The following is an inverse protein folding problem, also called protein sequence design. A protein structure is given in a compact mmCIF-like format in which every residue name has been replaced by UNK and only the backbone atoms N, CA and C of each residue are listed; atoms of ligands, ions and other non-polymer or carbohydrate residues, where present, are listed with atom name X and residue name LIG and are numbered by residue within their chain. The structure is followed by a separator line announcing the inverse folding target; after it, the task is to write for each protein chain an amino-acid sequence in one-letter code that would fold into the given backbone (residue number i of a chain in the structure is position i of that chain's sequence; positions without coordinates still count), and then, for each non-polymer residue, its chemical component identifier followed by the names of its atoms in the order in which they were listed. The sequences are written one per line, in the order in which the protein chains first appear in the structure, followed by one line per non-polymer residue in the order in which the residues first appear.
data_IF_615459554248
#
_entry.id   IF_615459554248
#
_cell.length_a   1.000
_cell.length_b   1.000
_cell.length_c   1.000
_cell.angle_alpha   90.00
_cell.angle_beta   90.00
_cell.angle_gamma   90.00
#
_symmetry.space_group_name_H-M   'P 1'
#
loop_
_entity.id
_entity.type
_entity.pdbx_description
1 polymer ?
#
# COMPACT_ATOMS: atom_id res chain seq x y z
N UNK A 1 -10.61 -14.47 4.44
CA UNK A 1 -10.27 -15.00 3.67
C UNK A 1 -8.85 -14.39 3.10
N UNK A 2 -8.16 -15.64 2.94
CA UNK A 2 -6.36 -15.11 2.78
C UNK A 2 -5.95 -14.31 1.83
N UNK A 3 -4.95 -13.17 2.82
CA UNK A 3 -4.90 -12.46 2.06
C UNK A 3 -3.83 -12.20 0.73
N UNK A 4 -3.59 -13.68 0.78
CA UNK A 4 -2.77 -14.37 -0.60
C UNK A 4 -4.09 -14.47 -1.85
N UNK A 5 -5.27 -14.95 -1.56
CA UNK A 5 -6.17 -14.90 -2.42
C UNK A 5 -6.78 -14.06 -2.49
N UNK A 6 -7.04 -12.96 -1.62
CA UNK A 6 -7.77 -11.58 -1.95
C UNK A 6 -6.49 -11.18 -2.99
N UNK A 7 -5.28 -10.92 -2.76
CA UNK A 7 -4.40 -10.37 -4.44
C UNK A 7 -4.63 -11.16 -4.93
N UNK A 8 -4.86 -12.45 -5.27
CA UNK A 8 -4.87 -13.07 -6.40
C UNK A 8 -6.15 -12.33 -7.33
N UNK A 9 -7.48 -12.10 -6.74
CA UNK A 9 -8.54 -11.76 -7.10
C UNK A 9 -8.06 -10.12 -7.64
N UNK A 10 -7.84 -9.58 -6.25
CA UNK A 10 -7.77 -8.08 -6.75
C UNK A 10 -6.62 -8.14 -8.10
N UNK A 11 -5.45 -8.62 -8.37
CA UNK A 11 -4.68 -8.57 -9.47
C UNK A 11 -5.31 -9.10 -10.87
N UNK A 12 -6.40 -10.16 -10.81
CA UNK A 12 -7.24 -10.55 -11.77
C UNK A 12 -8.37 -9.55 -12.52
N UNK A 13 -8.56 -8.86 -11.14
CA UNK A 13 -9.68 -7.77 -11.42
C UNK A 13 -9.04 -6.89 -11.99
N UNK A 14 -7.56 -6.51 -12.06
CA UNK A 14 -7.37 -5.12 -12.86
C UNK A 14 -7.07 -5.32 -13.98
N UNK A 15 -6.49 -6.74 -14.19
CA UNK A 15 -6.23 -7.20 -15.66
C UNK A 15 -7.48 -7.33 -16.82
N UNK A 16 -8.45 -7.84 -16.19
CA UNK A 16 -10.28 -7.75 -17.06
C UNK A 16 -10.59 -6.86 -17.01
N UNK A 17 -10.79 -6.04 -15.27
CA UNK A 17 -11.97 -5.39 -15.57
C UNK A 17 -11.78 -3.67 -15.63
N UNK A 18 -10.20 -3.32 -15.60
CA UNK A 18 -9.55 -2.29 -15.08
C UNK A 18 -8.82 -2.48 -16.66
N UNK A 19 -8.33 -3.26 -17.15
CA UNK A 19 -7.11 -2.83 -18.41
C UNK A 19 -5.88 -2.73 -17.68
N UNK A 20 -5.52 -2.47 -16.52
CA UNK A 20 -4.11 -1.89 -16.42
C UNK A 20 -2.81 -3.08 -17.63
N UNK A 21 -1.97 -1.99 -17.27
CA UNK A 21 -0.91 -2.33 -18.58
C UNK A 21 -0.07 -3.42 -18.18
N UNK A 22 0.54 -4.37 -18.88
CA UNK A 22 1.04 -5.85 -18.31
C UNK A 22 2.83 -5.11 -17.41
N UNK A 23 3.13 -4.22 -17.75
CA UNK A 23 3.99 -3.65 -17.10
C UNK A 23 3.66 -2.82 -15.45
N UNK A 24 2.60 -2.10 -16.02
CA UNK A 24 2.07 -1.92 -14.46
C UNK A 24 1.53 -2.99 -13.57
N UNK A 25 0.88 -4.06 -14.47
CA UNK A 25 0.35 -5.11 -13.58
C UNK A 25 1.79 -5.79 -12.65
N UNK A 26 2.84 -5.99 -13.26
CA UNK A 26 3.85 -6.80 -13.23
C UNK A 26 4.26 -6.18 -11.19
N UNK A 27 4.56 -5.12 -11.76
CA UNK A 27 5.20 -4.20 -10.48
C UNK A 27 3.92 -4.07 -9.50
N UNK A 28 2.72 -4.22 -9.55
CA UNK A 28 1.62 -4.83 -8.60
C UNK A 28 1.72 -5.71 -7.47
N UNK A 29 2.10 -6.67 -8.42
CA UNK A 29 1.91 -8.25 -8.08
C UNK A 29 3.38 -8.53 -7.43
N UNK A 30 4.12 -7.89 -7.47
CA UNK A 30 5.57 -7.04 -6.98
C UNK A 30 5.54 -7.05 -5.53
N UNK A 31 4.35 -5.75 -5.44
CA UNK A 31 4.20 -5.18 -4.18
C UNK A 31 3.03 -5.68 -3.19
N UNK A 32 1.80 -7.19 -4.12
CA UNK A 32 0.64 -7.66 -3.27
C UNK A 32 1.58 -8.57 -2.96
N UNK A 33 2.69 -9.45 -3.62
CA UNK A 33 3.43 -10.20 -2.94
C UNK A 33 4.54 -10.10 -1.65
N UNK A 34 4.98 -8.72 -1.50
CA UNK A 34 5.47 -7.87 -0.51
C UNK A 34 4.78 -8.03 0.79
N UNK A 35 3.71 -7.79 0.42
CA UNK A 35 2.98 -7.44 1.52
C UNK A 35 2.26 -8.60 1.84
N UNK A 36 1.55 -9.36 1.28
CA UNK A 36 1.51 -10.77 1.60
C UNK A 36 2.05 -11.75 2.43
N UNK A 37 3.83 -11.45 1.87
CA UNK A 37 4.77 -12.43 2.80
C UNK A 37 5.18 -11.61 4.24
N UNK A 38 4.88 -10.27 4.07
CA UNK A 38 4.72 -9.40 5.23
C UNK A 38 4.19 -9.78 6.28
N UNK A 39 2.37 -9.78 5.93
CA UNK A 39 1.25 -10.38 6.77
C UNK A 39 1.85 -11.75 7.19
N UNK A 40 2.19 -12.77 6.42
CA UNK A 40 2.73 -13.82 6.72
C UNK A 40 3.46 -14.14 8.11
N UNK A 41 4.50 -13.61 8.08
CA UNK A 41 5.51 -13.23 9.29
C UNK A 41 4.75 -12.41 10.29
N UNK A 42 4.34 -11.72 10.07
CA UNK A 42 3.14 -11.24 11.23
C UNK A 42 2.46 -12.28 11.66
N UNK A 43 2.13 -13.53 10.98
CA UNK A 43 0.72 -14.10 11.42
C UNK A 43 -0.32 -13.84 11.34
N UNK A 44 -0.28 -12.78 10.35
CA UNK A 44 -1.67 -12.52 9.51
C UNK A 44 -1.98 -12.75 8.43
N UNK A 45 -2.38 -14.16 8.51
CA UNK A 45 -2.33 -14.73 6.99
C UNK A 45 -3.83 -14.25 6.20
N UNK A 46 -4.95 -14.48 7.26
CA UNK A 46 -6.34 -13.72 6.99
C UNK A 46 -6.45 -12.20 6.76
N UNK A 47 -6.76 -11.77 6.16
CA UNK A 47 -7.50 -10.49 5.62
C UNK A 47 -7.74 -9.91 6.31
N UNK A 48 -9.00 -10.32 6.90
CA UNK A 48 -9.92 -9.68 8.24
C UNK A 48 -9.16 -9.43 9.29
N UNK A 49 -7.97 -9.97 9.38
CA UNK A 49 -7.67 -10.01 11.07
C UNK A 49 -6.53 -9.00 10.81
N UNK A 50 -6.21 -8.37 9.71
CA UNK A 50 -5.12 -6.79 9.58
C UNK A 50 -6.61 -6.11 9.97
N UNK A 51 -5.57 -5.05 11.07
CA UNK A 51 -5.55 -3.56 11.59
C UNK A 51 -4.83 -2.73 10.92
N UNK A 52 -5.58 -1.64 11.09
CA UNK A 52 -4.41 -0.36 10.88
C UNK A 52 -3.33 -0.04 11.70
N UNK A 53 -2.87 -0.78 12.38
CA UNK A 53 -1.64 -0.81 13.17
C UNK A 53 -0.63 -1.29 12.48
N UNK A 54 -1.39 -2.75 12.06
CA UNK A 54 -0.69 -3.51 11.18
C UNK A 54 -0.09 -2.96 9.70
N UNK A 55 -1.04 -2.06 9.42
CA UNK A 55 0.17 -1.52 7.75
C UNK A 55 0.82 -0.48 8.44
N UNK A 56 0.40 0.34 9.29
CA UNK A 56 1.24 1.34 9.98
C UNK A 56 2.73 0.75 10.40
N UNK A 57 2.82 -0.54 10.76
CA UNK A 57 4.40 -1.31 10.84
C UNK A 57 4.50 -2.09 10.07
N UNK A 58 3.63 -2.18 8.71
CA UNK A 58 4.09 -2.96 7.64
C UNK A 58 5.07 -1.44 6.42
N UNK A 59 4.70 -0.18 6.76
CA UNK A 59 5.19 1.20 6.22
C UNK A 59 6.38 1.15 7.14
N UNK A 60 6.45 1.30 8.38
CA UNK A 60 7.79 1.65 9.40
C UNK A 60 8.64 0.27 9.05
N UNK A 61 8.43 -0.91 8.60
CA UNK A 61 9.34 -1.73 8.38
C UNK A 61 9.85 -1.71 6.98
N UNK A 62 9.30 -1.36 6.09
CA UNK A 62 9.53 -1.35 5.13
C UNK A 62 10.91 0.24 4.66
N UNK A 63 10.27 0.83 5.28
CA UNK A 63 11.53 2.44 5.29
C UNK A 63 12.79 1.93 6.67
N UNK A 64 11.99 1.04 7.48
CA UNK A 64 13.59 0.41 8.57
C UNK A 64 14.52 -0.31 7.82
N UNK A 65 13.70 -1.11 6.73
CA UNK A 65 14.77 -2.28 6.14
C UNK A 65 14.84 -3.15 7.47
N UNK A 66 15.56 -4.13 6.83
CA UNK A 66 16.00 -5.30 7.92
C UNK A 66 16.71 -6.38 7.70
N UNK A 67 17.44 -7.47 8.13
CA UNK A 67 18.79 -8.39 7.74
C UNK A 67 18.73 -8.84 6.33
N UNK A 68 17.63 -9.36 6.02
CA UNK A 68 17.15 -9.77 4.53
C UNK A 68 16.85 -8.53 3.28
N UNK A 69 16.14 -7.83 3.80
CA UNK A 69 16.01 -6.22 3.25
C UNK A 69 16.41 -4.54 3.46
N UNK A 70 16.92 -4.55 2.30
CA UNK A 70 17.64 -2.92 2.59
C UNK A 70 16.10 -2.14 2.69
N UNK A 71 16.47 -1.11 3.31
CA UNK A 71 15.08 0.00 3.49
C UNK A 71 14.88 0.42 2.30
N UNK A 72 13.25 0.62 2.12
CA UNK A 72 12.54 1.33 0.74
C UNK A 72 12.92 3.03 0.85
N UNK A 73 13.22 3.43 -0.43
CA UNK A 73 12.92 4.86 -0.12
C UNK A 73 11.16 4.91 0.04
N UNK A 74 11.37 6.47 -0.04
CA UNK A 74 9.96 7.42 0.96
C UNK A 74 9.10 6.96 -0.63
N UNK A 75 9.57 7.12 -1.89
CA UNK A 75 8.94 6.93 -2.85
C UNK A 75 8.22 5.33 -3.16
N UNK A 76 9.30 4.68 -2.83
CA UNK A 76 9.03 3.18 -3.04
C UNK A 76 7.51 2.60 -2.00
N UNK A 77 7.90 2.96 -0.86
CA UNK A 77 7.01 2.29 0.83
C UNK A 77 5.96 3.35 0.11
N UNK A 78 6.00 4.85 -0.77
CA UNK A 78 4.31 5.27 -0.46
C UNK A 78 3.85 4.53 -2.17
N UNK A 79 4.26 3.97 -3.05
CA UNK A 79 3.64 2.61 -3.97
C UNK A 79 3.54 1.79 -3.06
N UNK A 80 4.21 1.16 -2.34
CA UNK A 80 3.73 0.29 -1.89
C UNK A 80 2.42 -0.17 -0.89
N UNK A 81 2.49 1.40 -0.31
CA UNK A 81 1.30 1.66 0.34
C UNK A 81 -0.13 1.59 -0.49
N UNK A 82 0.02 2.31 -1.52
CA UNK A 82 -0.61 2.33 -2.48
C UNK A 82 -1.41 1.03 -2.89
N UNK A 83 -0.81 -0.21 -3.45
CA UNK A 83 -0.80 -1.53 -3.37
C UNK A 83 -1.70 -1.50 -2.43
N UNK A 84 -1.01 -1.53 -1.14
CA UNK A 84 -1.84 -1.93 0.10
C UNK A 84 -3.28 -1.50 0.41
N UNK A 85 -3.37 -0.34 0.09
CA UNK A 85 -4.75 0.21 -0.02
C UNK A 85 -5.53 -0.20 -0.81
N UNK A 86 -5.58 -0.33 -2.35
CA UNK A 86 -6.09 -0.56 -2.92
C UNK A 86 -6.63 -2.49 -2.85
N UNK A 87 -5.59 -2.84 -2.06
CA UNK A 87 -6.41 -4.83 -1.98
C UNK A 87 -7.55 -4.23 -0.68
N UNK A 88 -7.08 -3.48 0.48
CA UNK A 88 -8.19 -3.32 1.22
C UNK A 88 -9.34 -2.61 0.80
N UNK A 89 -8.98 -2.21 -0.36
CA UNK A 89 -10.97 -1.22 -0.76
C UNK A 89 -11.20 -2.26 -1.57
N UNK A 90 -10.68 -2.95 -2.24
CA UNK A 90 -10.95 -3.91 -2.98
C UNK A 90 -12.14 -5.17 -2.28
N UNK A 91 -11.31 -5.53 -1.21
CA UNK A 91 -11.65 -6.45 -0.54
C UNK A 91 -12.59 -5.37 0.13
N UNK A 92 -13.07 -4.70 0.56
CA UNK A 92 -14.00 -3.80 0.92
C UNK A 92 -15.00 -3.82 0.22
N UNK A 93 -15.00 -3.55 -0.88
CA UNK A 93 -16.18 -3.33 -1.74
C UNK A 93 -17.12 -4.77 -2.13
N UNK A 94 -15.75 -5.81 -2.21
CA UNK A 94 -16.53 -6.66 -2.37
C UNK A 94 -16.86 -7.92 -1.10
N UNK A 95 -16.87 -7.28 -0.21
CA UNK A 95 -17.82 -8.01 1.00
C UNK A 95 -16.62 -8.66 1.51
N UNK A 96 -15.59 -8.92 1.12
CA UNK A 96 -14.54 -9.86 1.79
C UNK A 96 -14.32 -9.65 3.13
N UNK A 97 -13.88 -8.14 3.28
CA UNK A 97 -13.53 -7.65 4.72
C UNK A 97 -14.58 -6.34 5.23
N UNK A 98 -14.84 -6.27 6.61
CA UNK A 98 -15.79 -5.81 7.17
C UNK A 98 -15.56 -3.69 6.74
N UNK A 99 -14.54 -3.66 7.06
CA UNK A 99 -13.88 -2.29 7.01
C UNK A 99 -12.47 -1.97 6.48
N UNK A 100 -12.52 -1.02 5.54
CA UNK A 100 -11.15 -0.22 4.75
C UNK A 100 -10.11 0.07 5.93
N UNK A 101 -9.47 -0.76 6.69
CA UNK A 101 -8.52 -0.53 7.74
C UNK A 101 -7.37 0.15 7.22
N UNK A 102 -7.04 0.51 5.48
CA UNK A 102 -5.44 0.58 5.45
C UNK A 102 -6.40 2.14 4.50
N UNK A 103 -7.76 3.04 4.53
CA UNK A 103 -7.96 3.99 4.18
C UNK A 103 -7.26 4.95 5.21
N UNK A 104 -7.09 5.04 6.48
CA UNK A 104 -6.70 6.06 7.19
C UNK A 104 -4.85 5.63 7.09
N UNK A 105 -4.57 5.13 6.54
CA UNK A 105 -2.87 5.01 7.14
C UNK A 105 -2.17 5.98 5.83
N UNK A 106 -1.50 7.01 6.84
CA UNK A 106 -0.82 8.04 6.04
C UNK A 106 0.49 7.61 5.39
N UNK A 107 0.95 7.63 4.39
CA UNK A 107 2.10 7.37 3.79
C UNK A 107 3.65 8.27 3.94
N UNK A 108 4.53 7.82 4.14
CA UNK A 108 5.67 8.64 4.90
C UNK A 108 5.89 9.87 3.95
N UNK A 109 6.32 10.78 4.73
CA UNK A 109 6.78 11.98 4.40
C UNK A 109 7.85 11.97 3.76
N UNK A 110 7.91 12.40 2.50
CA UNK A 110 9.16 12.53 1.63
C UNK A 110 10.00 13.58 1.46
N UNK A 111 11.39 13.67 2.69
CA UNK A 111 11.92 14.60 2.49
C UNK A 111 11.31 15.87 3.76
N UNK A 112 11.19 16.82 3.08
CA UNK A 112 10.25 17.86 4.19
C UNK A 112 9.98 18.81 3.75
N UNK A 113 10.29 18.55 3.24
CA UNK A 113 9.90 19.34 2.57
C UNK A 113 9.79 20.02 2.19
N UNK A 114 9.50 20.10 2.69
CA UNK A 114 9.09 20.67 1.97
C UNK A 114 8.49 21.43 1.74
N UNK A 115 8.44 21.96 2.06
CA UNK A 115 7.75 22.68 1.77
C UNK A 115 6.77 22.76 1.57
N UNK A 116 6.40 22.87 1.81
CA UNK A 116 6.01 23.51 1.08
C UNK A 116 5.31 23.45 1.21
N UNK A 117 5.56 24.04 1.51
CA UNK A 117 5.09 24.23 1.14
C UNK A 117 4.72 24.50 0.32
N UNK A 118 4.58 24.92 -0.20
CA UNK A 118 4.81 25.39 -0.58
C UNK A 118 4.18 25.54 -1.04
N UNK A 119 3.82 26.00 -0.89
CA UNK A 119 3.59 26.30 -0.84
C UNK A 119 3.05 26.21 -1.68
N UNK A 120 2.49 26.42 -2.58
CA UNK A 120 2.47 26.74 -2.35
C UNK A 120 2.28 27.18 -2.51
N UNK A 121 2.05 27.45 -2.68
CA UNK A 121 2.42 27.68 -2.97
C UNK A 121 2.58 27.62 -3.53
N UNK A 122 1.53 27.68 -3.16
CA UNK A 122 2.20 28.00 -3.51
C UNK A 122 1.65 27.34 -3.55
N UNK A 123 1.43 27.77 -4.05
CA UNK A 123 1.55 28.36 -4.27
C UNK A 123 0.67 27.62 -4.32
N UNK A 124 0.72 27.71 -4.40
CA UNK A 124 0.82 28.01 -4.16
C UNK A 124 -0.07 27.64 -4.66
N UNK A 125 0.06 27.75 -4.81
CA UNK A 125 -0.01 27.27 -4.28
C UNK A 125 0.15 26.84 -4.48
N UNK A 126 -0.54 27.48 -4.53
CA UNK A 126 0.05 27.01 -4.65
C UNK A 126 -0.42 26.30 -4.37
N UNK A 127 -0.93 26.39 -4.47
CA UNK A 127 -0.58 25.38 -4.14
C UNK A 127 -0.24 25.28 -3.95
N UNK A 128 -1.09 25.81 -4.01
CA UNK A 128 -0.44 25.48 -3.10
C UNK A 128 -0.06 24.57 -3.10
N UNK A 129 -1.18 24.91 -2.97
CA UNK A 129 -0.45 24.87 -2.34
C UNK A 129 -0.21 24.45 -2.23
#
# INVERSE_FOLDING_TARGET
MKAQAVGQLWLDHLAVERGVSENTLSNYRRDVKRYVCWLERAGKTDLASVTTADLEAYVADLRRGDEHRKPLAASSTNRALVVARGLHKFATVEGIVIADVAARVSPPKQGDKLPDTLSIDEVSKLLDD
#
